data_IF_155986407349
#
_entry.id   IF_155986407349
#
_cell.length_a   1.000
_cell.length_b   1.000
_cell.length_c   1.000
_cell.angle_alpha   90.00
_cell.angle_beta   90.00
_cell.angle_gamma   90.00
#
_symmetry.space_group_name_H-M   'P 1'
#
loop_
_entity.id
_entity.type
_entity.pdbx_description
1 polymer ?
#
# COMPACT_ATOMS: atom_id res chain seq x y z
N UNK A 1 -0.50 30.93 -17.07
CA UNK A 1 -1.79 30.78 -17.70
C UNK A 1 -2.34 31.50 -18.25
N UNK A 2 -2.87 30.89 -19.74
CA UNK A 2 -3.22 31.52 -21.06
C UNK A 2 -4.39 32.11 -21.24
N UNK A 3 -4.82 33.54 -21.42
CA UNK A 3 -6.89 34.01 -21.62
C UNK A 3 -7.00 33.59 -22.59
N UNK A 4 -7.28 32.38 -23.54
CA UNK A 4 -8.18 31.63 -24.15
C UNK A 4 -8.94 30.84 -23.41
N UNK A 5 -10.34 30.95 -24.16
CA UNK A 5 -11.80 30.65 -23.69
C UNK A 5 -11.81 29.44 -23.46
N UNK A 6 -10.97 28.41 -24.32
CA UNK A 6 -11.30 27.41 -25.12
C UNK A 6 -10.01 26.32 -24.64
N UNK A 7 -9.57 26.21 -23.53
CA UNK A 7 -8.95 25.40 -22.81
C UNK A 7 -9.53 24.41 -22.03
N UNK A 8 -9.22 23.31 -22.37
CA UNK A 8 -9.77 22.43 -21.74
C UNK A 8 -8.83 20.81 -21.84
N UNK A 9 -8.79 19.87 -20.18
CA UNK A 9 -8.05 19.16 -20.63
C UNK A 9 -9.24 17.89 -21.24
N UNK A 10 -9.01 17.60 -22.33
CA UNK A 10 -9.39 16.44 -22.55
C UNK A 10 -9.30 14.85 -22.59
N UNK A 11 -7.91 14.50 -21.57
CA UNK A 11 -7.84 12.95 -21.01
C UNK A 11 -6.59 13.45 -20.18
N UNK A 12 -6.81 12.56 -18.86
CA UNK A 12 -6.17 12.00 -18.14
C UNK A 12 -5.48 10.77 -18.02
N UNK A 13 -5.03 10.39 -17.96
CA UNK A 13 -3.97 8.80 -18.02
C UNK A 13 -3.32 8.97 -16.69
N UNK A 14 -3.75 7.81 -15.71
CA UNK A 14 -2.90 7.81 -14.52
C UNK A 14 -2.51 5.95 -14.55
N UNK A 15 -1.55 5.74 -14.92
CA UNK A 15 -0.95 4.29 -15.00
C UNK A 15 0.21 3.88 -13.75
N UNK A 16 0.04 2.87 -12.83
CA UNK A 16 0.23 2.11 -11.58
C UNK A 16 0.71 0.72 -11.52
N UNK A 17 1.73 0.54 -11.07
CA UNK A 17 2.23 -1.28 -11.44
C UNK A 17 2.57 -1.59 -9.84
N UNK A 18 2.07 -2.06 -9.34
CA UNK A 18 2.83 -2.91 -7.39
C UNK A 18 2.93 -4.08 -7.57
N UNK A 19 4.82 -4.80 -7.27
CA UNK A 19 4.79 -5.93 -7.47
C UNK A 19 5.25 -6.35 -6.40
N UNK A 20 4.81 -7.56 -5.22
CA UNK A 20 5.19 -8.10 -3.99
C UNK A 20 5.75 -9.55 -4.36
N UNK A 21 6.45 -9.67 -3.67
CA UNK A 21 7.64 -10.82 -3.17
C UNK A 21 7.79 -10.92 -2.40
N UNK A 22 8.71 -11.82 -1.90
CA UNK A 22 9.44 -12.23 -0.89
C UNK A 22 10.74 -11.51 -0.35
N UNK A 23 11.52 -11.46 -1.20
CA UNK A 23 12.74 -10.47 -1.17
C UNK A 23 12.65 -9.30 -0.78
N UNK A 24 11.19 -8.58 -0.77
CA UNK A 24 11.39 -7.27 -0.38
C UNK A 24 10.74 -7.10 1.15
N UNK A 25 10.80 -8.42 2.34
CA UNK A 25 10.52 -8.70 3.21
C UNK A 25 11.61 -9.58 3.91
N UNK A 26 12.72 -9.39 3.88
CA UNK A 26 14.03 -10.11 4.71
C UNK A 26 14.34 -9.24 5.91
N UNK A 27 13.77 -8.66 6.35
CA UNK A 27 14.23 -7.62 7.43
C UNK A 27 13.65 -7.59 8.61
N UNK A 28 12.27 -8.29 8.33
CA UNK A 28 11.03 -8.18 9.37
C UNK A 28 10.76 -9.41 10.63
N UNK A 29 11.47 -10.20 10.17
CA UNK A 29 11.74 -11.50 10.83
C UNK A 29 12.81 -11.82 12.17
N UNK A 30 12.62 -10.79 12.37
CA UNK A 30 13.25 -10.67 13.98
C UNK A 30 12.71 -11.62 14.74
N UNK A 31 13.41 -13.10 15.10
CA UNK A 31 12.43 -13.91 16.46
C UNK A 31 12.89 -13.35 17.77
N UNK A 32 11.67 -12.58 18.12
CA UNK A 32 11.65 -12.33 19.45
C UNK A 32 10.99 -13.52 20.16
N UNK A 33 11.71 -14.15 20.92
CA UNK A 33 10.86 -14.97 21.94
C UNK A 33 10.29 -14.38 23.08
N UNK A 34 9.55 -14.07 22.71
CA UNK A 34 8.22 -13.66 23.99
C UNK A 34 7.67 -14.84 24.77
N UNK A 35 7.87 -14.88 26.14
CA UNK A 35 7.14 -16.19 27.18
C UNK A 35 5.85 -15.58 26.59
N UNK A 36 5.16 -17.28 26.55
CA UNK A 36 3.86 -17.45 26.43
C UNK A 36 2.60 -16.78 27.28
N UNK A 37 1.96 -15.34 26.78
CA UNK A 37 0.75 -15.06 27.13
C UNK A 37 -0.17 -14.47 26.03
N UNK A 38 0.56 -14.13 24.72
CA UNK A 38 -0.60 -13.35 23.64
C UNK A 38 0.60 -14.01 22.42
N UNK A 39 -0.02 -16.09 22.10
CA UNK A 39 -0.31 -15.74 20.74
C UNK A 39 -0.08 -14.84 19.83
N UNK A 40 0.81 -13.77 18.64
CA UNK A 40 0.70 -13.67 17.81
C UNK A 40 -0.43 -14.14 16.92
N UNK A 41 -1.51 -12.89 16.80
CA UNK A 41 -3.07 -13.14 15.70
C UNK A 41 -2.31 -13.52 14.64
N UNK A 42 -2.51 -14.61 14.02
CA UNK A 42 -2.75 -15.71 12.78
C UNK A 42 -3.24 -13.93 11.52
N UNK A 43 -2.59 -13.42 10.56
CA UNK A 43 -3.02 -12.73 9.88
C UNK A 43 -3.19 -13.52 8.43
N UNK A 44 -4.31 -13.96 7.70
CA UNK A 44 -4.58 -15.09 6.56
C UNK A 44 -4.98 -13.97 5.35
N UNK A 45 -4.26 -13.79 4.91
CA UNK A 45 -4.94 -12.32 3.10
C UNK A 45 -5.61 -13.37 2.05
N UNK A 46 -6.56 -14.55 2.45
CA UNK A 46 -6.63 -15.41 1.43
C UNK A 46 -8.13 -14.83 0.82
N UNK A 47 -8.56 -13.92 0.94
CA UNK A 47 -9.86 -13.46 0.49
C UNK A 47 -9.26 -11.85 0.05
N UNK A 48 -10.78 -11.36 -0.50
CA UNK A 48 -10.58 -10.04 -0.90
C UNK A 48 -9.95 -8.90 0.16
N UNK A 49 -9.21 -8.30 -0.09
CA UNK A 49 -8.46 -7.36 1.33
C UNK A 49 -8.07 -5.73 0.37
N UNK A 50 -7.96 -5.02 1.10
CA UNK A 50 -7.61 -3.21 0.73
C UNK A 50 -5.94 -3.66 1.14
N UNK A 51 -5.49 -2.66 0.69
CA UNK A 51 -3.87 -2.69 0.94
C UNK A 51 -3.40 -0.77 0.29
N UNK A 52 -3.08 -0.33 1.75
CA UNK A 52 -1.93 0.92 1.09
C UNK A 52 -0.66 0.81 1.42
N UNK A 53 0.01 1.39 0.74
CA UNK A 53 1.79 1.57 1.05
C UNK A 53 1.45 3.18 1.48
N UNK A 54 1.65 2.99 3.12
CA UNK A 54 1.71 4.88 3.28
C UNK A 54 3.01 5.70 3.65
N UNK A 55 3.50 6.61 3.13
CA UNK A 55 4.65 6.92 4.06
C UNK A 55 4.61 7.58 5.44
N UNK A 56 5.06 7.68 6.83
CA UNK A 56 4.85 8.33 7.61
C UNK A 56 5.90 9.82 7.32
N UNK A 57 5.02 10.92 7.59
CA UNK A 57 6.21 12.47 7.10
C UNK A 57 5.61 13.20 8.66
N UNK A 58 6.34 13.59 9.16
CA UNK A 58 5.50 14.33 10.51
C UNK A 58 4.52 13.29 11.90
N UNK A 59 3.67 14.10 11.54
CA UNK A 59 2.25 13.42 12.42
C UNK A 59 1.50 13.07 11.90
N UNK A 60 1.72 12.84 9.97
CA UNK A 60 0.78 12.35 9.17
C UNK A 60 1.29 10.82 8.66
N UNK A 61 0.91 10.46 7.63
CA UNK A 61 0.34 9.58 6.90
C UNK A 61 0.42 10.21 5.21
N UNK A 62 1.13 9.89 4.43
CA UNK A 62 1.25 9.81 3.08
C UNK A 62 0.41 8.73 2.51
N UNK A 63 -0.44 8.58 1.28
CA UNK A 63 -0.35 7.59 0.91
C UNK A 63 -0.19 7.35 -0.53
N UNK A 64 0.93 6.64 -1.16
CA UNK A 64 1.30 6.39 -2.21
C UNK A 64 0.72 5.93 -3.01
N UNK A 65 0.00 4.52 -2.38
CA UNK A 65 -0.60 3.62 -3.45
C UNK A 65 -1.72 3.25 -2.35
N UNK A 66 -2.90 2.57 -3.05
CA UNK A 66 -4.08 2.05 -2.45
C UNK A 66 -4.54 1.24 -3.68
N UNK A 67 -5.19 0.32 -3.26
CA UNK A 67 -5.46 -0.36 -4.08
C UNK A 67 -6.85 -2.30 -3.16
N UNK A 68 -7.11 -2.76 -4.44
CA UNK A 68 -8.44 -3.81 -3.96
C UNK A 68 -7.43 -5.16 -4.43
N UNK A 69 -7.47 -5.39 -3.85
CA UNK A 69 -7.53 -7.40 -4.53
C UNK A 69 -8.17 -8.23 -4.07
N UNK A 70 -9.00 -8.69 -5.37
CA UNK A 70 -10.02 -9.16 -5.17
C UNK A 70 -10.12 -10.73 -5.58
N UNK A 71 -9.03 -11.47 -5.94
CA UNK A 71 -8.62 -12.84 -6.24
C UNK A 71 -7.10 -12.70 -6.16
N UNK A 72 -6.33 -13.58 -5.32
CA UNK A 72 -5.19 -14.44 -5.72
C UNK A 72 -4.93 -15.20 -6.76
#
# INVERSE_FOLDING_TARGET
MTSDEDMFVSEILHKATIEVNEKGSEAAAVTGVAYARNMPASFKADHPFLFAVVRKSGDGYFILFLGCVKSL
#
